data_IF_674585146478
#
_entry.id   IF_674585146478
#
_cell.length_a   1.000
_cell.length_b   1.000
_cell.length_c   1.000
_cell.angle_alpha   90.00
_cell.angle_beta   90.00
_cell.angle_gamma   90.00
#
_symmetry.space_group_name_H-M   'P 1'
#
loop_
_entity.id
_entity.type
_entity.pdbx_description
1 polymer ?
#
# COMPACT_ATOMS: atom_id res chain seq x y z
N UNK A 1 4.23 34.55 -5.59
CA UNK A 1 3.39 33.46 -4.27
C UNK A 1 3.26 31.99 -4.85
N UNK A 2 3.89 31.17 -4.88
CA UNK A 2 3.25 30.08 -5.55
C UNK A 2 2.67 29.00 -4.62
N UNK A 3 1.42 29.12 -5.68
CA UNK A 3 0.42 27.95 -4.77
C UNK A 3 1.03 26.56 -4.28
N UNK A 4 0.83 26.09 -3.07
CA UNK A 4 1.32 24.48 -2.93
C UNK A 4 -0.12 23.89 -3.15
N UNK A 5 -0.68 23.05 -4.28
CA UNK A 5 -1.27 22.26 -4.42
C UNK A 5 -0.87 21.28 -3.58
N UNK A 6 -1.30 21.14 -2.41
CA UNK A 6 -0.77 19.37 -1.61
C UNK A 6 -2.20 18.75 -2.73
N UNK A 7 -1.35 17.58 -3.57
CA UNK A 7 -1.95 16.97 -4.16
C UNK A 7 -1.86 15.51 -3.08
N UNK A 8 -3.44 15.66 -2.15
CA UNK A 8 -3.44 14.41 -1.07
C UNK A 8 -3.66 13.16 -2.44
N UNK A 9 -2.69 12.64 -2.25
CA UNK A 9 -2.86 11.54 -2.98
C UNK A 9 -4.10 10.55 -2.16
N UNK A 10 -5.25 10.51 -3.38
CA UNK A 10 -6.57 9.70 -3.02
C UNK A 10 -6.40 8.23 -1.91
N UNK A 11 -6.76 8.10 -0.83
CA UNK A 11 -6.95 6.97 -0.54
C UNK A 11 -7.68 6.07 -1.02
N UNK A 12 -7.23 4.67 -1.39
CA UNK A 12 -8.06 3.74 -2.41
C UNK A 12 -8.52 2.55 -1.41
N UNK A 13 -9.71 1.89 -1.38
CA UNK A 13 -9.87 0.91 -1.57
C UNK A 13 -10.22 -0.23 -2.46
N UNK A 14 -8.78 -0.50 -2.78
CA UNK A 14 -8.48 -1.71 -3.52
C UNK A 14 -8.35 -2.80 -2.92
N UNK A 15 -9.35 -3.93 -2.76
CA UNK A 15 -9.02 -5.10 -2.10
C UNK A 15 -8.46 -5.91 -2.84
N UNK A 16 -8.30 -6.08 -4.37
CA UNK A 16 -7.67 -7.05 -4.81
C UNK A 16 -5.94 -7.25 -4.34
N UNK A 17 -5.27 -5.91 -3.90
CA UNK A 17 -3.98 -6.20 -3.25
C UNK A 17 -3.91 -5.99 -2.01
N UNK A 18 -5.19 -5.94 -1.14
CA UNK A 18 -4.84 -6.18 0.51
C UNK A 18 -5.06 -4.80 0.14
N UNK A 19 -6.28 -4.54 1.97
CA UNK A 19 -6.47 -3.07 2.23
C UNK A 19 -5.75 -2.89 3.91
N UNK A 20 -5.83 -1.70 4.21
CA UNK A 20 -5.48 -2.01 6.23
C UNK A 20 -6.48 -2.55 6.75
N UNK A 21 -6.08 -3.40 7.93
CA UNK A 21 -6.64 -4.14 8.20
C UNK A 21 -7.74 -2.98 9.63
N UNK A 22 -7.04 -1.80 9.54
CA UNK A 22 -7.71 -1.23 10.94
C UNK A 22 -8.88 0.13 9.86
N UNK A 23 -8.24 0.44 8.72
CA UNK A 23 -9.08 1.23 8.44
C UNK A 23 -9.89 1.20 6.61
N UNK A 24 -9.50 -0.25 6.24
CA UNK A 24 -10.12 -0.81 5.21
C UNK A 24 -9.38 0.42 3.52
N UNK A 25 -8.35 0.93 3.66
CA UNK A 25 -7.78 1.65 2.70
C UNK A 25 -6.21 1.59 2.64
N UNK A 26 -5.69 1.93 1.48
CA UNK A 26 -4.71 1.81 0.89
C UNK A 26 -3.89 3.35 0.80
N UNK A 27 -2.53 3.63 0.59
CA UNK A 27 -1.95 5.31 0.28
C UNK A 27 -1.18 5.01 -0.81
N UNK A 28 -1.43 4.15 -1.65
CA UNK A 28 -0.99 3.05 -2.71
C UNK A 28 0.14 2.44 -2.39
N UNK A 29 1.16 2.22 -3.19
CA UNK A 29 2.29 1.28 -3.52
C UNK A 29 3.86 2.05 -3.49
N UNK A 30 4.70 1.15 -3.18
CA UNK A 30 6.08 1.32 -4.04
C UNK A 30 6.59 0.00 -3.98
N UNK A 31 7.44 0.40 -5.10
CA UNK A 31 8.22 -0.71 -5.31
C UNK A 31 9.88 -0.92 -4.90
N UNK A 32 10.07 -2.20 -4.80
CA UNK A 32 11.82 -2.32 -4.29
C UNK A 32 12.30 -3.70 -4.88
N UNK A 33 12.83 -3.21 -6.23
CA UNK A 33 12.87 -4.00 -7.60
C UNK A 33 11.55 -4.49 -7.75
N UNK A 34 11.06 -6.18 -8.36
CA UNK A 34 10.13 -6.58 -8.73
C UNK A 34 8.93 -6.71 -7.33
N UNK A 35 9.63 -6.19 -5.92
CA UNK A 35 8.37 -6.21 -5.18
C UNK A 35 7.35 -5.16 -4.91
N UNK A 36 6.23 -5.11 -4.90
CA UNK A 36 5.65 -4.47 -4.70
C UNK A 36 4.72 -4.00 -3.37
N UNK A 37 4.80 -3.32 -2.65
CA UNK A 37 4.48 -2.99 -1.27
C UNK A 37 3.70 -1.86 -0.89
N UNK A 38 2.33 -2.44 -0.76
CA UNK A 38 1.41 -1.66 -0.03
C UNK A 38 1.24 -0.72 0.72
N UNK A 39 0.71 0.47 1.29
CA UNK A 39 1.13 1.01 2.85
C UNK A 39 -0.04 1.41 3.07
N UNK A 40 -0.52 1.99 4.58
CA UNK A 40 -0.96 2.85 4.97
C UNK A 40 -0.33 4.12 5.91
N UNK A 41 -0.30 5.15 5.62
CA UNK A 41 0.47 6.22 6.27
C UNK A 41 -0.37 6.28 7.71
N UNK A 42 -1.29 6.58 7.59
CA UNK A 42 -2.48 6.44 9.00
C UNK A 42 -1.95 5.81 10.09
N UNK A 43 -1.97 4.68 9.70
CA UNK A 43 -1.21 3.56 10.78
C UNK A 43 -0.05 2.73 10.54
N UNK A 44 1.03 3.63 9.66
CA UNK A 44 2.05 3.18 9.78
C UNK A 44 2.32 1.64 9.70
N UNK A 45 1.72 1.46 8.47
CA UNK A 45 1.86 -0.31 8.24
C UNK A 45 1.66 -0.40 6.82
N UNK A 46 2.25 -1.32 6.35
CA UNK A 46 2.72 -1.80 5.06
C UNK A 46 2.92 -3.32 4.93
N UNK A 47 2.37 -3.89 3.97
CA UNK A 47 2.57 -5.32 3.09
C UNK A 47 2.86 -5.66 2.24
N UNK A 48 3.58 -6.62 1.75
CA UNK A 48 3.65 -7.54 0.39
C UNK A 48 2.44 -7.34 -0.54
N UNK A 49 2.39 -6.97 -1.43
CA UNK A 49 0.79 -7.70 -2.69
C UNK A 49 1.35 -8.43 -2.96
N UNK A 50 2.65 -8.64 -3.68
CA UNK A 50 3.32 -9.69 -4.30
C UNK A 50 4.80 -9.26 -5.02
N UNK A 51 5.06 -9.84 -5.70
CA UNK A 51 6.15 -9.69 -6.78
C UNK A 51 6.00 -10.11 -8.00
N UNK A 52 6.40 -9.10 -9.21
CA UNK A 52 6.16 -8.69 -10.55
C UNK A 52 4.33 -8.94 -11.12
N UNK A 53 4.02 -8.21 -10.01
CA UNK A 53 2.30 -8.08 -9.93
C UNK A 53 2.15 -6.81 -11.53
N UNK A 54 3.14 -6.23 -11.57
CA UNK A 54 3.20 -5.32 -12.73
C UNK A 54 4.36 -5.18 -12.94
N UNK A 55 5.00 -4.53 -14.53
CA UNK A 55 6.29 -4.45 -15.14
C UNK A 55 6.85 -2.97 -14.95
N UNK A 56 6.09 -1.87 -14.30
CA UNK A 56 6.72 -0.64 -14.32
C UNK A 56 7.56 -0.83 -13.58
N UNK A 57 8.06 -1.64 -12.96
CA UNK A 57 8.98 -1.25 -11.81
C UNK A 57 10.98 -1.54 -12.46
N UNK A 58 9.71 -1.77 -13.90
CA UNK A 58 11.18 -1.87 -14.59
C UNK A 58 11.73 -0.87 -15.66
N UNK A 59 10.50 0.19 -15.60
CA UNK A 59 10.94 1.47 -16.11
C UNK A 59 11.41 2.57 -14.98
N UNK A 60 11.54 2.12 -13.85
CA UNK A 60 11.73 3.06 -12.83
C UNK A 60 13.15 3.02 -12.66
N UNK A 61 13.91 4.18 -11.87
CA UNK A 61 14.78 4.46 -11.50
C UNK A 61 15.25 3.36 -9.82
N UNK A 62 16.21 2.56 -9.61
CA UNK A 62 16.46 1.72 -8.62
C UNK A 62 16.51 3.09 -7.14
N UNK A 63 17.47 4.04 -7.52
CA UNK A 63 17.77 4.76 -6.75
C UNK A 63 16.55 5.72 -6.28
N UNK A 64 15.59 5.64 -6.72
CA UNK A 64 14.42 6.21 -6.32
C UNK A 64 13.38 5.33 -5.85
N UNK A 65 13.32 3.95 -6.66
CA UNK A 65 12.66 3.15 -5.53
C UNK A 65 13.19 2.74 -4.31
N UNK A 66 14.56 3.04 -3.77
CA UNK A 66 15.05 3.06 -2.56
C UNK A 66 14.75 3.95 -1.76
N UNK A 67 15.11 4.98 -2.14
CA UNK A 67 14.33 6.21 -1.34
C UNK A 67 13.14 6.19 -1.44
N UNK A 68 11.95 5.95 -1.86
CA UNK A 68 10.54 5.66 -1.70
C UNK A 68 10.52 4.73 -0.84
N UNK A 69 10.80 3.90 -0.47
CA UNK A 69 10.90 2.45 0.05
C UNK A 69 11.79 2.79 1.52
N UNK A 70 12.76 3.71 1.75
CA UNK A 70 13.36 3.92 2.54
C UNK A 70 12.25 4.84 3.45
N UNK A 71 11.49 5.33 3.66
CA UNK A 71 10.35 6.42 3.59
C UNK A 71 9.06 5.49 4.68
N UNK A 72 8.98 4.37 3.99
CA UNK A 72 8.15 3.36 5.05
C UNK A 72 8.87 2.06 5.48
N UNK A 73 10.28 2.18 5.48
CA UNK A 73 11.20 1.11 6.14
C UNK A 73 10.67 1.02 7.58
N UNK A 74 10.54 1.72 8.36
CA UNK A 74 9.72 2.24 9.77
C UNK A 74 8.22 1.84 9.62
N UNK A 75 8.13 1.52 8.97
CA UNK A 75 6.31 0.69 8.80
C UNK A 75 6.26 -0.60 9.16
N UNK A 76 5.28 -0.73 10.09
CA UNK A 76 5.49 -2.03 10.63
C UNK A 76 4.40 -3.05 9.55
N UNK A 77 5.51 -4.30 9.26
CA UNK A 77 4.69 -5.55 8.37
C UNK A 77 3.63 -6.20 8.71
N UNK A 78 2.66 -5.85 7.77
CA UNK A 78 1.25 -6.89 8.44
C UNK A 78 0.72 -7.48 7.83
N UNK A 79 0.10 -8.17 7.96
CA UNK A 79 -0.66 -8.97 6.74
C UNK A 79 -2.36 -8.18 7.00
N UNK A 80 -2.61 -8.09 4.87
CA UNK A 80 -3.09 -7.34 4.83
C UNK A 80 -4.59 -7.74 4.97
N UNK A 81 -6.18 -7.11 5.04
CA UNK A 81 -7.53 -7.57 4.90
C UNK A 81 -7.33 -7.67 3.45
N UNK A 82 -7.62 -9.07 2.81
CA UNK A 82 -8.08 -9.52 1.79
C UNK A 82 -9.43 -9.62 1.84
N UNK A 83 -10.20 -8.58 0.98
CA UNK A 83 -11.50 -8.14 1.32
C UNK A 83 -12.10 -9.63 0.08
N UNK A 84 -13.30 -10.17 -0.35
CA UNK A 84 -13.95 -11.06 -0.91
C UNK A 84 -12.68 -12.31 -0.83
N UNK A 85 -11.73 -12.88 -0.10
CA UNK A 85 -10.96 -14.03 -0.03
C UNK A 85 -11.46 -14.74 0.90
N UNK A 86 -10.94 -16.09 1.03
CA UNK A 86 -11.60 -17.07 2.37
C UNK A 86 -11.00 -16.47 3.69
N UNK A 87 -10.20 -15.70 3.42
CA UNK A 87 -9.53 -14.81 4.35
C UNK A 87 -10.00 -13.34 5.14
N UNK A 88 -10.97 -13.34 4.71
CA UNK A 88 -12.03 -11.88 5.02
C UNK A 88 -12.73 -12.75 6.06
N UNK A 89 -12.70 -11.89 7.24
CA UNK A 89 -13.77 -12.55 8.74
C UNK A 89 -14.98 -11.85 8.50
N UNK A 90 -15.33 -11.32 7.45
CA UNK A 90 -16.86 -10.44 6.81
C UNK A 90 -16.43 -9.30 7.80
N UNK A 91 -17.65 -8.54 7.78
CA UNK A 91 -18.29 -7.83 8.76
C UNK A 91 -18.64 -8.33 9.77
N UNK A 92 -17.53 -8.27 10.83
CA UNK A 92 -17.91 -8.31 12.16
C UNK A 92 -19.44 -7.21 12.70
N UNK A 93 -20.19 -7.97 13.38
CA UNK A 93 -21.21 -7.33 13.96
C UNK A 93 -22.26 -5.89 13.13
N UNK A 94 -23.21 -6.41 12.68
CA UNK A 94 -24.35 -5.49 12.35
C UNK A 94 -25.72 -6.65 13.38
N UNK A 95 -25.74 -6.66 14.40
CA UNK A 95 -26.26 -6.92 15.51
C UNK A 95 -27.31 -5.81 16.63
#
# INVERSE_FOLDING_TARGET
>A
MGNIVAFRAKRQSDPQFGVCPMCRLHDGFVNKGSQHWFKCDKHRIRWLAGINLFDHWRDENRADQMRRFAAIECFEVVEPLWVGSRRDPGPKGAA
#
